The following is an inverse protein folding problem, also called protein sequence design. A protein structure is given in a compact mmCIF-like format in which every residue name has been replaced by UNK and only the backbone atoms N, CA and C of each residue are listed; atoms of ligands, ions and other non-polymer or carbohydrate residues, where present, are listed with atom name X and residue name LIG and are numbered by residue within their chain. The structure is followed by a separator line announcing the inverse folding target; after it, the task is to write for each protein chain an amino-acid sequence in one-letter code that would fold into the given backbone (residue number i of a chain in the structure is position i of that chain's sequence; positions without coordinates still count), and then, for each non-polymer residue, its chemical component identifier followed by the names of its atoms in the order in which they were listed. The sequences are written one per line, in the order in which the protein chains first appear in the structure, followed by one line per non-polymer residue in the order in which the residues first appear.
data_IF_925908330034
#
_entry.id   IF_925908330034
#
_cell.length_a   1.000
_cell.length_b   1.000
_cell.length_c   1.000
_cell.angle_alpha   90.00
_cell.angle_beta   90.00
_cell.angle_gamma   90.00
#
_symmetry.space_group_name_H-M   'P 1'
#
loop_
_entity.id
_entity.type
_entity.pdbx_description
1 polymer ?
#
# COMPACT_ATOMS: atom_id res chain seq x y z
N UNK A 1 -10.50 19.62 -4.81
CA UNK A 1 -8.96 18.33 -5.51
C UNK A 1 -8.93 17.87 -3.97
N UNK A 2 -9.09 16.58 -3.87
CA UNK A 2 -9.05 15.42 -2.99
C UNK A 2 -10.34 14.48 -3.08
N UNK A 3 -11.24 14.76 -4.10
CA UNK A 3 -12.80 14.38 -4.15
C UNK A 3 -12.82 12.81 -3.67
N UNK A 4 -11.63 11.76 -4.02
CA UNK A 4 -11.61 10.57 -3.65
C UNK A 4 -10.55 10.03 -2.26
N UNK A 5 -9.89 10.59 -2.13
CA UNK A 5 -9.24 10.27 -1.15
C UNK A 5 -9.85 10.86 0.54
N UNK A 6 -10.46 11.87 0.60
CA UNK A 6 -11.56 12.19 1.54
C UNK A 6 -12.19 11.17 1.88
N UNK A 7 -13.38 10.34 0.79
CA UNK A 7 -13.76 8.73 0.37
C UNK A 7 -13.35 7.87 1.59
N UNK A 8 -12.25 7.81 0.66
CA UNK A 8 -11.44 6.60 1.55
C UNK A 8 -10.79 6.58 3.55
N UNK A 9 -11.14 7.70 3.71
CA UNK A 9 -10.20 8.40 5.09
C UNK A 9 -11.36 7.95 5.61
N UNK A 10 -12.90 8.58 5.28
CA UNK A 10 -14.06 8.12 5.95
C UNK A 10 -14.45 6.76 6.20
N UNK A 11 -13.96 6.06 5.28
CA UNK A 11 -14.20 4.43 4.91
C UNK A 11 -13.32 4.06 6.11
N UNK A 12 -11.87 4.72 6.30
CA UNK A 12 -11.13 3.86 7.49
C UNK A 12 -11.57 4.23 8.98
N UNK A 13 -12.04 5.59 8.98
CA UNK A 13 -12.32 5.77 10.31
C UNK A 13 -13.57 4.78 10.20
N UNK A 14 -14.70 4.31 9.76
CA UNK A 14 -15.80 3.69 9.52
C UNK A 14 -15.05 2.32 9.72
N UNK A 15 -13.83 1.54 9.40
CA UNK A 15 -13.46 0.42 9.92
C UNK A 15 -13.02 0.33 10.81
N UNK A 16 -12.92 1.66 11.85
CA UNK A 16 -12.29 1.04 13.11
C UNK A 16 -10.75 2.41 13.21
N UNK A 17 -10.43 2.90 12.34
CA UNK A 17 -9.34 3.60 11.86
C UNK A 17 -9.82 5.03 13.27
N UNK A 18 -8.76 4.91 14.87
CA UNK A 18 -9.16 5.78 15.51
C UNK A 18 -8.16 7.40 14.70
N UNK A 19 -8.99 8.00 14.72
CA UNK A 19 -9.16 9.43 14.34
C UNK A 19 -9.43 10.61 15.41
N UNK A 20 -7.97 11.55 16.06
CA UNK A 20 -7.83 12.20 16.98
C UNK A 20 -8.87 13.92 16.44
N UNK A 21 -9.48 14.23 16.99
CA UNK A 21 -10.73 15.06 17.06
C UNK A 21 -9.91 16.47 17.94
N UNK A 22 -10.83 17.54 17.14
CA UNK A 22 -11.06 18.76 18.04
C UNK A 22 -12.63 19.03 18.50
N UNK A 23 -12.28 19.13 20.13
CA UNK A 23 -13.73 19.78 20.24
C UNK A 23 -14.26 21.13 20.07
N UNK A 24 -15.60 21.61 20.24
CA UNK A 24 -15.90 23.05 20.31
C UNK A 24 -15.27 23.95 20.74
N UNK A 25 -14.49 23.40 22.00
CA UNK A 25 -13.34 24.27 22.68
C UNK A 25 -12.31 24.82 22.24
N UNK A 26 -12.11 24.31 21.22
CA UNK A 26 -10.85 23.58 20.61
C UNK A 26 -9.66 22.96 21.68
N UNK A 27 -10.20 22.50 22.38
CA UNK A 27 -9.25 20.99 22.85
C UNK A 27 -9.12 19.65 21.82
N UNK A 28 -7.65 19.26 22.19
CA UNK A 28 -7.61 18.32 20.74
C UNK A 28 -7.34 16.85 21.70
N UNK A 29 -8.32 16.24 21.64
CA UNK A 29 -8.56 14.57 21.42
C UNK A 29 -7.92 13.58 20.77
N UNK A 30 -7.34 12.59 21.21
CA UNK A 30 -6.83 11.66 20.39
C UNK A 30 -7.97 10.54 20.18
N UNK A 31 -7.59 9.85 19.54
CA UNK A 31 -9.05 8.72 17.99
C UNK A 31 -9.20 7.74 19.68
N UNK A 32 -9.02 7.58 20.92
CA UNK A 32 -9.73 6.68 21.80
C UNK A 32 -10.77 7.15 22.80
N UNK A 33 -10.86 8.53 22.23
CA UNK A 33 -12.51 9.39 22.67
C UNK A 33 -12.96 9.50 21.21
N UNK A 34 -14.21 8.74 21.92
CA UNK A 34 -15.82 8.73 20.83
C UNK A 34 -15.90 9.98 20.74
N UNK A 35 -15.65 10.36 19.48
CA UNK A 35 -16.21 11.88 18.65
C UNK A 35 -17.01 11.46 17.70
N UNK A 36 -17.16 13.06 17.20
CA UNK A 36 -18.37 13.16 16.26
C UNK A 36 -17.19 12.66 14.50
N UNK A 37 -17.76 11.72 13.93
CA UNK A 37 -16.87 11.24 12.49
C UNK A 37 -16.56 12.42 11.93
N UNK A 38 -15.34 12.09 11.15
CA UNK A 38 -15.03 12.86 10.03
C UNK A 38 -16.50 13.01 8.88
N UNK A 39 -16.78 11.84 8.83
CA UNK A 39 -18.03 11.95 7.68
C UNK A 39 -19.41 12.29 8.09
N UNK A 40 -19.44 12.86 9.60
CA UNK A 40 -20.29 12.80 10.34
C UNK A 40 -19.93 14.83 10.35
N UNK A 41 -19.28 15.37 10.05
CA UNK A 41 -18.57 16.58 10.00
C UNK A 41 -17.85 17.00 10.97
N UNK A 42 -17.76 16.03 11.96
CA UNK A 42 -16.30 16.14 12.67
C UNK A 42 -15.03 16.88 12.44
N UNK A 43 -14.45 17.82 13.24
CA UNK A 43 -13.03 18.45 13.20
C UNK A 43 -11.70 17.98 13.70
N UNK A 44 -11.33 16.96 12.37
CA UNK A 44 -9.91 16.41 12.96
C UNK A 44 -9.06 17.42 13.56
N UNK A 45 -7.51 16.77 14.28
CA UNK A 45 -6.45 17.42 14.73
C UNK A 45 -5.83 17.49 13.56
N UNK A 46 -5.04 18.64 13.13
CA UNK A 46 -3.80 19.08 12.26
C UNK A 46 -2.59 18.87 12.87
N UNK A 47 -2.04 18.97 12.28
CA UNK A 47 -0.10 19.01 12.43
C UNK A 47 0.03 20.08 11.76
N UNK A 48 -0.42 19.72 10.49
CA UNK A 48 -0.22 20.89 8.98
C UNK A 48 -1.18 20.98 7.93
N UNK A 49 -1.19 21.73 7.08
CA UNK A 49 -2.58 22.40 6.20
C UNK A 49 -2.85 20.61 5.52
N UNK A 50 -2.58 19.55 5.07
CA UNK A 50 -2.60 18.35 4.52
C UNK A 50 -3.19 17.50 5.30
N UNK A 51 -2.91 17.48 6.79
CA UNK A 51 -2.49 16.38 7.72
C UNK A 51 -3.59 16.26 8.69
N UNK A 52 -3.54 14.93 8.81
CA UNK A 52 -4.50 14.68 10.30
C UNK A 52 -3.72 13.40 11.39
N UNK A 53 -3.83 13.81 12.81
CA UNK A 53 -3.90 13.01 13.75
C UNK A 53 -4.46 11.80 13.44
N UNK A 54 -3.92 10.45 14.04
CA UNK A 54 -4.29 9.44 14.13
C UNK A 54 -3.68 8.67 15.16
N UNK A 55 -4.61 7.54 15.89
CA UNK A 55 -3.54 6.55 16.72
C UNK A 55 -3.39 5.49 15.32
N UNK A 56 -2.72 5.40 14.65
CA UNK A 56 -2.37 4.39 13.95
C UNK A 56 -1.74 3.12 13.49
N UNK A 57 -1.29 2.62 14.70
CA UNK A 57 -0.65 1.45 15.28
C UNK A 57 -1.27 0.32 14.07
N UNK A 58 -2.11 -0.21 14.37
CA UNK A 58 -2.80 -0.69 13.59
C UNK A 58 -3.40 -0.47 12.36
N UNK A 59 -3.14 0.93 11.49
CA UNK A 59 -3.39 0.91 10.31
C UNK A 59 -3.67 0.13 9.18
N UNK A 60 -2.23 -0.79 8.92
CA UNK A 60 -2.41 -1.64 8.48
C UNK A 60 -3.43 -3.15 8.44
N UNK A 61 -3.33 -3.24 9.49
CA UNK A 61 -3.97 -4.41 9.52
C UNK A 61 -5.62 -4.39 9.12
N UNK A 62 -6.38 -2.87 10.35
CA UNK A 62 -7.48 -2.34 9.43
C UNK A 62 -7.45 -2.86 8.21
N UNK A 63 -7.08 -1.89 7.23
CA UNK A 63 -7.00 -1.54 5.93
C UNK A 63 -6.89 -3.22 5.18
N UNK A 64 -6.45 -3.90 6.09
CA UNK A 64 -6.06 -5.62 5.43
C UNK A 64 -7.10 -6.46 5.79
N UNK A 65 -7.90 -6.28 6.69
CA UNK A 65 -8.75 -7.12 7.05
C UNK A 65 -10.41 -6.60 6.08
N UNK A 66 -10.07 -4.94 5.72
CA UNK A 66 -11.04 -5.03 4.63
C UNK A 66 -11.08 -5.56 3.35
N UNK A 67 -9.75 -5.46 3.10
CA UNK A 67 -9.29 -6.21 1.88
C UNK A 67 -9.79 -7.94 1.81
N UNK A 68 -9.68 -8.50 2.54
CA UNK A 68 -9.46 -9.66 2.84
C UNK A 68 -11.28 -10.24 3.51
N UNK A 69 -11.82 -9.36 3.98
CA UNK A 69 -13.50 -9.19 3.56
C UNK A 69 -14.03 -9.45 2.39
N UNK A 70 -13.87 -8.46 1.50
CA UNK A 70 -14.35 -7.69 0.06
C UNK A 70 -13.55 -8.82 -0.71
N UNK A 71 -12.49 -9.30 -1.18
CA UNK A 71 -12.03 -10.06 -1.86
C UNK A 71 -12.01 -11.75 -1.52
N UNK A 72 -11.88 -12.20 0.00
CA UNK A 72 -12.17 -13.32 0.41
C UNK A 72 -10.59 -14.54 0.06
N UNK A 73 -10.64 -15.09 1.06
CA UNK A 73 -9.15 -15.81 1.38
C UNK A 73 -8.82 -16.47 0.14
N UNK A 74 -9.67 -16.86 -0.71
CA UNK A 74 -9.80 -18.15 -1.76
C UNK A 74 -9.27 -17.32 -2.58
N UNK A 75 -9.26 -16.03 -2.93
CA UNK A 75 -8.98 -15.14 -4.13
C UNK A 75 -7.57 -14.32 -3.38
N UNK A 76 -7.08 -14.65 -2.35
CA UNK A 76 -5.41 -14.34 -1.55
C UNK A 76 -4.32 -15.28 -1.93
N UNK A 77 -3.12 -14.84 -2.50
CA UNK A 77 -2.52 -15.89 -1.92
C UNK A 77 -0.95 -15.36 -1.90
N UNK A 78 -0.78 -15.58 -0.60
CA UNK A 78 1.05 -15.16 0.47
C UNK A 78 1.76 -16.00 0.08
N UNK A 79 3.38 -15.33 0.27
CA UNK A 79 4.15 -15.73 0.56
C UNK A 79 4.63 -16.77 -1.15
N UNK A 80 4.19 -15.23 -2.33
CA UNK A 80 4.94 -15.56 -3.94
C UNK A 80 5.33 -14.38 -3.82
N UNK A 81 6.23 -14.67 -4.10
CA UNK A 81 6.90 -13.46 -4.92
C UNK A 81 7.20 -13.91 -6.22
N UNK A 82 6.61 -12.38 -7.29
CA UNK A 82 6.25 -11.91 -8.31
C UNK A 82 7.89 -11.84 -9.36
N UNK A 83 8.12 -12.15 -9.89
CA UNK A 83 9.69 -12.11 -10.66
C UNK A 83 9.28 -11.71 -12.06
N UNK A 84 8.23 -11.58 -12.65
CA UNK A 84 8.35 -11.10 -14.62
C UNK A 84 6.62 -11.16 -15.15
N UNK A 85 6.34 -10.03 -15.41
CA UNK A 85 5.18 -9.63 -16.50
C UNK A 85 5.33 -10.92 -17.64
N UNK A 86 4.33 -11.22 -18.36
CA UNK A 86 4.26 -11.97 -19.59
C UNK A 86 3.27 -11.14 -20.38
N UNK A 87 3.79 -10.73 -21.32
CA UNK A 87 2.77 -9.89 -22.47
C UNK A 87 2.58 -11.27 -23.59
N UNK A 88 1.42 -10.48 -24.04
CA UNK A 88 0.41 -11.21 -24.89
C UNK A 88 1.28 -11.91 -26.14
N UNK A 89 1.43 -12.96 -26.64
CA UNK A 89 2.42 -13.72 -27.82
C UNK A 89 1.69 -12.85 -29.06
N UNK A 90 1.06 -12.77 -29.41
CA UNK A 90 0.53 -11.91 -30.35
C UNK A 90 0.95 -10.39 -30.51
N UNK A 91 0.32 -9.86 -29.38
CA UNK A 91 0.53 -8.17 -29.08
C UNK A 91 1.86 -8.01 -28.22
N UNK A 92 2.56 -7.40 -28.08
CA UNK A 92 3.75 -7.00 -26.91
C UNK A 92 3.50 -6.42 -26.34
N UNK A 93 2.06 -5.37 -26.56
CA UNK A 93 2.25 -4.00 -25.97
C UNK A 93 0.93 -4.80 -25.15
N UNK A 94 0.54 -5.72 -25.26
CA UNK A 94 -1.13 -5.83 -24.13
C UNK A 94 -0.30 -7.19 -23.01
N UNK A 95 -0.90 -6.72 -21.77
CA UNK A 95 -0.61 -7.93 -20.19
C UNK A 95 -1.09 -9.27 -20.67
N UNK A 96 -0.65 -10.31 -20.45
CA UNK A 96 -1.62 -11.71 -20.30
C UNK A 96 -1.03 -12.16 -19.31
N UNK A 97 0.01 -11.88 -18.27
CA UNK A 97 0.43 -12.78 -17.02
C UNK A 97 1.18 -12.45 -16.18
N UNK A 98 1.21 -13.13 -15.57
CA UNK A 98 2.91 -12.94 -14.67
C UNK A 98 3.69 -14.11 -13.93
N UNK A 99 4.57 -14.34 -13.72
CA UNK A 99 5.50 -15.28 -13.68
C UNK A 99 6.14 -15.10 -11.95
N UNK A 100 5.98 -16.09 -10.83
CA UNK A 100 6.36 -16.38 -9.39
C UNK A 100 6.53 -17.29 -8.97
N UNK A 101 7.31 -17.30 -8.01
CA UNK A 101 7.34 -18.70 -7.15
C UNK A 101 7.06 -18.44 -5.23
N UNK A 102 6.87 -19.63 -4.90
CA UNK A 102 6.61 -19.34 -3.50
C UNK A 102 7.48 -19.66 -2.75
N UNK A 103 7.75 -18.67 -1.63
CA UNK A 103 9.23 -18.36 -0.70
C UNK A 103 8.60 -19.38 0.11
N UNK A 104 7.96 -20.52 0.25
CA UNK A 104 7.76 -21.82 1.33
C UNK A 104 7.83 -23.25 0.96
N UNK A 105 7.46 -23.14 0.12
CA UNK A 105 7.39 -24.58 -1.45
C UNK A 105 8.33 -24.45 -2.74
N UNK A 106 8.44 -25.19 -2.95
CA UNK A 106 9.09 -25.91 -4.54
C UNK A 106 8.18 -25.93 -5.72
N UNK A 107 7.91 -24.27 -5.98
CA UNK A 107 6.47 -24.28 -6.06
C UNK A 107 6.54 -22.89 -7.33
N UNK A 108 6.10 -23.23 -9.05
CA UNK A 108 6.68 -22.05 -9.66
C UNK A 108 5.10 -21.50 -9.94
N UNK A 109 4.85 -20.53 -10.17
CA UNK A 109 3.35 -19.89 -10.16
C UNK A 109 3.26 -19.25 -11.70
N UNK A 110 2.45 -19.54 -12.47
CA UNK A 110 1.78 -18.62 -14.16
C UNK A 110 0.63 -18.31 -13.48
N UNK A 111 0.59 -17.09 -13.98
CA UNK A 111 -0.56 -16.46 -13.70
C UNK A 111 -1.11 -15.72 -14.75
N UNK A 112 -2.40 -15.76 -15.60
CA UNK A 112 -2.99 -15.75 -16.99
C UNK A 112 -4.18 -14.54 -16.40
N UNK A 113 -3.60 -13.64 -16.73
CA UNK A 113 -4.77 -12.62 -16.35
C UNK A 113 -5.47 -11.51 -17.81
N UNK A 114 -6.31 -11.06 -17.62
CA UNK A 114 -6.65 -10.01 -19.01
C UNK A 114 -5.90 -8.32 -18.09
N UNK A 115 -6.40 -8.22 -17.16
CA UNK A 115 -5.72 -6.92 -16.87
C UNK A 115 -4.35 -7.15 -15.43
N UNK A 116 -3.52 -6.29 -14.96
CA UNK A 116 -3.13 -6.42 -13.92
C UNK A 116 -2.31 -5.02 -13.25
N UNK A 117 -2.74 -4.98 -11.79
CA UNK A 117 -1.93 -4.12 -10.88
C UNK A 117 -1.35 -4.18 -10.29
N UNK A 118 -0.07 -3.48 -10.94
CA UNK A 118 1.64 -3.24 -10.23
C UNK A 118 1.61 -2.55 -8.65
N UNK A 119 1.59 -3.02 -7.57
CA UNK A 119 1.55 -2.18 -6.67
C UNK A 119 2.44 -2.81 -5.56
N UNK A 120 3.84 -3.12 -5.88
CA UNK A 120 4.87 -3.67 -5.56
C UNK A 120 5.60 -2.32 -4.27
N UNK A 121 5.47 -1.58 -4.41
CA UNK A 121 6.17 -0.59 -3.84
C UNK A 121 7.08 0.43 -4.26
N UNK A 122 8.34 1.13 -3.16
CA UNK A 122 9.26 1.78 -4.49
C UNK A 122 10.27 1.24 -4.59
N UNK A 123 11.68 1.75 -4.29
CA UNK A 123 12.85 0.93 -4.52
C UNK A 123 13.31 1.76 -3.45
N UNK A 124 15.02 0.66 -2.53
CA UNK A 124 15.46 1.05 -1.36
C UNK A 124 16.59 0.08 -1.49
N UNK A 125 17.60 1.19 -0.42
CA UNK A 125 19.17 0.26 -1.30
C UNK A 125 20.14 0.37 -2.07
N UNK A 126 19.16 1.10 -3.34
CA UNK A 126 19.87 1.05 -4.21
C UNK A 126 21.32 2.11 -4.19
N UNK A 127 21.47 2.57 -3.50
CA UNK A 127 22.54 3.67 -2.41
C UNK A 127 22.99 2.94 -1.53
N UNK A 128 24.04 3.32 -0.85
CA UNK A 128 24.91 2.64 0.24
C UNK A 128 24.54 3.71 1.80
N UNK A 129 23.54 3.14 2.63
CA UNK A 129 23.24 3.49 3.73
C UNK A 129 24.43 4.01 4.86
N UNK A 130 23.79 5.18 5.55
CA UNK A 130 24.90 5.56 6.79
C UNK A 130 25.88 4.57 7.90
N UNK A 131 25.14 3.77 8.01
CA UNK A 131 25.32 2.13 8.47
C UNK A 131 25.28 1.25 7.90
N UNK A 132 26.65 0.29 7.48
CA UNK A 132 26.86 -0.59 6.61
C UNK A 132 26.96 -2.13 7.35
N UNK A 133 27.07 -1.91 8.65
CA UNK A 133 26.60 -3.36 9.71
C UNK A 133 25.37 -3.72 9.92
N UNK A 134 25.08 -4.13 10.78
CA UNK A 134 23.36 -4.48 11.03
C UNK A 134 22.42 -3.53 10.90
N UNK A 135 23.01 -1.97 10.94
CA UNK A 135 22.17 -1.01 10.33
C UNK A 135 22.07 -0.71 8.80
N UNK A 136 22.27 -1.69 8.38
CA UNK A 136 22.10 -1.41 6.93
C UNK A 136 20.76 -1.97 6.85
N UNK A 137 19.56 -2.83 7.76
CA UNK A 137 18.35 -2.82 7.34
C UNK A 137 17.24 -1.66 8.10
N UNK A 138 17.75 -0.57 8.61
CA UNK A 138 17.18 0.68 9.18
C UNK A 138 16.94 1.77 8.04
N UNK A 139 16.88 1.81 7.00
CA UNK A 139 16.69 2.67 6.04
C UNK A 139 15.19 3.24 6.32
N UNK A 140 14.93 4.85 5.77
CA UNK A 140 14.13 5.50 6.28
C UNK A 140 12.33 4.91 5.62
N UNK A 141 12.68 4.16 4.08
CA UNK A 141 11.54 3.78 3.49
C UNK A 141 12.24 2.39 4.01
N UNK A 142 10.74 1.41 3.46
CA UNK A 142 10.75 0.09 4.04
C UNK A 142 11.65 -1.18 3.39
N UNK A 143 12.85 -1.60 4.12
CA UNK A 143 13.59 -2.47 3.52
C UNK A 143 13.50 -3.17 2.37
N UNK A 144 12.97 -4.11 2.44
CA UNK A 144 12.18 -4.91 1.65
C UNK A 144 11.74 -4.23 0.41
N UNK A 145 11.82 -3.30 -0.49
CA UNK A 145 10.98 -2.46 -1.19
C UNK A 145 12.23 -2.37 -2.34
N UNK A 146 12.24 -3.79 -3.12
CA UNK A 146 13.48 -3.88 -4.33
C UNK A 146 13.12 -3.14 -5.51
N UNK A 147 12.66 -2.20 -5.87
CA UNK A 147 12.16 -1.99 -7.26
C UNK A 147 11.34 -2.12 -7.62
N UNK A 148 10.66 -3.79 -7.41
CA UNK A 148 10.23 -4.56 -8.49
C UNK A 148 8.99 -4.21 -9.53
N UNK A 149 8.27 -3.28 -8.97
CA UNK A 149 7.29 -2.30 -9.79
C UNK A 149 8.00 -1.79 -10.89
N UNK A 150 8.54 -0.85 -10.77
CA UNK A 150 9.83 -0.64 -12.21
C UNK A 150 10.24 -1.16 -12.92
N UNK A 151 11.40 -2.36 -12.26
CA UNK A 151 11.36 -2.90 -13.45
C UNK A 151 10.99 -4.05 -13.70
N UNK A 152 9.62 -4.64 -13.82
CA UNK A 152 8.70 -5.52 -13.89
C UNK A 152 7.85 -4.82 -15.00
N UNK A 153 7.14 -3.39 -14.42
CA UNK A 153 6.24 -2.67 -15.51
C UNK A 153 8.01 -2.00 -17.04
N UNK A 154 8.87 -1.53 -16.90
CA UNK A 154 10.13 -1.45 -17.79
C UNK A 154 10.34 -2.35 -18.63
N UNK A 155 10.40 -3.64 -18.17
CA UNK A 155 11.01 -4.98 -18.91
C UNK A 155 9.22 -5.54 -19.75
N UNK A 156 8.31 -5.16 -19.22
CA UNK A 156 7.25 -5.42 -19.87
C UNK A 156 6.72 -4.20 -20.87
N UNK A 157 7.21 -3.27 -21.09
CA UNK A 157 7.53 -1.98 -22.17
C UNK A 157 6.83 -1.03 -22.11
N UNK A 158 6.55 -1.01 -20.68
CA UNK A 158 5.86 0.19 -20.52
C UNK A 158 6.33 1.18 -20.03
N UNK A 159 5.54 3.00 -20.57
CA UNK A 159 6.63 3.88 -20.59
C UNK A 159 6.84 4.17 -18.99
N UNK A 160 7.64 4.46 -18.17
CA UNK A 160 8.43 5.18 -16.97
C UNK A 160 8.44 6.53 -17.47
N UNK A 161 7.73 7.56 -16.25
CA UNK A 161 8.44 8.81 -15.81
C UNK A 161 8.79 9.47 -14.59
N UNK A 162 9.80 10.74 -15.14
CA UNK A 162 10.00 10.80 -13.46
C UNK A 162 11.14 9.94 -13.01
N UNK A 163 11.56 8.77 -13.66
CA UNK A 163 13.02 8.10 -12.96
C UNK A 163 14.26 8.97 -12.33
#
# INVERSE_FOLDING_TARGET
LGRHVDESVHLFEEWGLPIWKTDENGERHDGSKGMTSLKDGGKPVRSGKWQIMINGESYKWIVAEAAKKALGMDNIQERIFIVKLVNDKNDSNRIAGAVGFSVREHKLYVFKAKAILLAAGGCVNIFRPRSVGEGQGRAWYPVWNAGSTYAMAAEAGAELTMM
#
